data_IF_114617139872
#
_entry.id   IF_114617139872
#
_cell.length_a   1.000
_cell.length_b   1.000
_cell.length_c   1.000
_cell.angle_alpha   90.00
_cell.angle_beta   90.00
_cell.angle_gamma   90.00
#
_symmetry.space_group_name_H-M   'P 1'
#
loop_
_entity.id
_entity.type
_entity.pdbx_description
1 polymer ?
#
# COMPACT_ATOMS: atom_id res chain seq x y z
N UNK A 1 -12.78 19.99 -10.35
CA UNK A 1 -13.37 19.26 -9.25
C UNK A 1 -12.54 18.13 -8.91
N UNK A 2 -11.52 17.38 -7.67
CA UNK A 2 -11.22 16.64 -7.45
C UNK A 2 -12.14 15.41 -7.51
N UNK A 3 -11.68 14.51 -7.87
CA UNK A 3 -12.61 13.05 -7.73
C UNK A 3 -12.20 12.64 -6.55
N UNK A 4 -13.22 12.56 -5.49
CA UNK A 4 -13.04 12.20 -4.34
C UNK A 4 -12.52 10.23 -4.17
N UNK A 5 -12.80 9.77 -5.40
CA UNK A 5 -12.17 8.06 -5.27
C UNK A 5 -11.20 8.73 -5.53
N UNK A 6 -10.36 9.14 -5.65
CA UNK A 6 -8.77 9.13 -6.25
C UNK A 6 -7.68 9.20 -5.17
N UNK A 7 -8.64 9.59 -3.47
CA UNK A 7 -8.16 9.72 -2.21
C UNK A 7 -8.46 8.69 -1.90
N UNK A 8 -7.07 8.34 -0.70
CA UNK A 8 -7.17 7.57 0.80
C UNK A 8 -7.16 8.57 1.92
N UNK A 9 -6.74 9.59 1.76
CA UNK A 9 -6.50 10.57 2.61
C UNK A 9 -7.30 11.93 2.55
N UNK A 10 -8.85 11.78 3.38
CA UNK A 10 -9.43 13.26 2.96
C UNK A 10 -8.87 14.55 3.43
N UNK A 11 -7.74 14.31 3.86
CA UNK A 11 -7.26 16.07 4.36
C UNK A 11 -6.28 16.22 2.81
N UNK A 12 -5.78 15.33 2.16
CA UNK A 12 -5.53 16.26 0.61
C UNK A 12 -6.55 15.88 -0.17
N UNK A 13 -7.75 15.20 -0.25
CA UNK A 13 -8.90 15.91 -0.85
C UNK A 13 -8.89 16.94 -0.45
N UNK A 14 -9.77 17.71 0.62
CA UNK A 14 -10.09 18.68 0.63
C UNK A 14 -9.19 19.89 0.40
N UNK A 15 -7.56 19.68 0.67
CA UNK A 15 -6.53 20.58 0.39
C UNK A 15 -6.41 20.65 -0.95
N UNK A 16 -6.81 19.91 -1.93
CA UNK A 16 -6.90 19.79 -3.28
C UNK A 16 -8.13 20.77 -4.17
N UNK A 17 -9.27 20.13 -2.92
CA UNK A 17 -10.89 21.51 -3.50
C UNK A 17 -10.16 22.43 -3.10
N UNK A 18 -9.63 22.82 -2.49
CA UNK A 18 -9.43 24.29 -1.85
C UNK A 18 -8.54 24.83 -2.59
N UNK A 19 -7.75 23.85 -3.78
CA UNK A 19 -6.56 25.01 -4.11
C UNK A 19 -7.22 25.02 -5.69
N UNK A 20 -7.58 24.38 -5.89
CA UNK A 20 -8.74 24.72 -7.00
C UNK A 20 -9.54 25.82 -6.56
N UNK A 21 -10.46 25.65 -6.18
CA UNK A 21 -11.94 26.62 -5.69
C UNK A 21 -11.04 27.96 -5.58
N UNK A 22 -9.74 27.94 -4.74
CA UNK A 22 -9.09 29.43 -4.45
C UNK A 22 -8.60 29.81 -5.66
N UNK A 23 -8.31 29.36 -6.58
CA UNK A 23 -7.79 29.75 -7.93
C UNK A 23 -8.94 29.84 -8.92
N UNK A 24 -9.93 29.69 -9.16
CA UNK A 24 -11.32 30.10 -9.75
C UNK A 24 -11.98 31.41 -9.04
N UNK A 25 -11.85 31.31 -7.79
CA UNK A 25 -12.56 32.04 -7.00
C UNK A 25 -11.89 33.02 -5.68
N UNK A 26 -11.25 34.21 -5.91
CA UNK A 26 -10.06 34.99 -5.50
C UNK A 26 -10.60 34.93 -3.44
N UNK A 27 -12.11 34.96 -3.53
CA UNK A 27 -12.73 35.45 -2.10
C UNK A 27 -12.54 33.64 -1.30
N UNK A 28 -12.63 32.81 -1.87
CA UNK A 28 -12.48 30.94 -1.14
C UNK A 28 -11.25 31.16 -0.54
N UNK A 29 -11.21 30.87 0.87
CA UNK A 29 -10.30 31.05 2.04
C UNK A 29 -10.64 30.36 3.18
N UNK A 30 -9.70 29.91 4.24
CA UNK A 30 -10.07 29.06 5.27
C UNK A 30 -11.21 29.79 5.75
N UNK A 31 -11.82 31.21 6.03
CA UNK A 31 -12.17 31.80 6.45
C UNK A 31 -13.68 32.07 6.19
N UNK A 32 -13.72 31.72 5.00
CA UNK A 32 -14.83 31.20 3.64
C UNK A 32 -15.65 29.99 3.77
N UNK A 33 -14.59 28.96 3.59
CA UNK A 33 -15.03 27.57 4.62
C UNK A 33 -15.12 27.62 5.81
N UNK A 34 -14.65 27.87 6.70
CA UNK A 34 -15.17 27.95 7.99
C UNK A 34 -16.78 28.31 8.04
N UNK A 35 -16.38 29.47 7.69
CA UNK A 35 -18.24 30.13 7.77
C UNK A 35 -19.29 29.28 7.13
N UNK A 36 -18.98 28.44 5.45
CA UNK A 36 -19.52 27.94 5.11
C UNK A 36 -20.07 26.59 6.06
N UNK A 37 -19.18 25.65 6.40
CA UNK A 37 -19.29 24.26 7.24
C UNK A 37 -19.49 24.77 9.07
N UNK A 38 -19.90 26.09 9.34
CA UNK A 38 -19.69 26.12 10.81
C UNK A 38 -18.52 26.12 11.53
N UNK A 39 -17.61 25.75 11.35
CA UNK A 39 -16.25 25.80 11.80
C UNK A 39 -15.74 27.16 11.62
N UNK A 40 -14.70 27.25 13.13
CA UNK A 40 -13.29 28.39 13.19
C UNK A 40 -12.45 28.20 12.37
N UNK A 41 -11.84 29.36 11.61
CA UNK A 41 -10.70 29.31 10.30
C UNK A 41 -9.63 28.22 10.94
N UNK A 42 -9.08 27.99 12.21
CA UNK A 42 -7.92 27.68 12.62
C UNK A 42 -8.57 26.37 12.85
N UNK A 43 -9.52 25.80 12.58
CA UNK A 43 -10.08 24.54 13.01
C UNK A 43 -9.80 23.94 11.17
N UNK A 44 -10.43 24.86 10.44
CA UNK A 44 -9.74 24.24 9.17
C UNK A 44 -8.39 24.22 8.78
N UNK A 45 -7.83 25.28 9.36
CA UNK A 45 -6.22 25.31 9.21
C UNK A 45 -5.84 24.01 9.16
N UNK A 46 -5.90 23.46 10.50
CA UNK A 46 -5.34 22.19 11.46
C UNK A 46 -5.72 20.89 10.31
N UNK A 47 -7.17 20.98 10.21
CA UNK A 47 -7.48 19.86 9.31
C UNK A 47 -6.52 19.54 7.93
N UNK A 48 -6.90 20.75 7.50
CA UNK A 48 -5.64 21.10 5.89
C UNK A 48 -4.04 20.91 6.16
N UNK A 49 -3.93 20.70 7.64
CA UNK A 49 -2.26 20.88 8.30
C UNK A 49 -2.10 19.26 8.95
N UNK A 50 -3.36 18.33 8.51
CA UNK A 50 -3.09 16.86 9.11
C UNK A 50 -2.77 16.79 10.54
N UNK A 51 -3.19 18.44 11.04
CA UNK A 51 -3.04 18.13 12.70
C UNK A 51 -3.85 17.55 13.64
N UNK A 52 -5.25 17.59 12.56
CA UNK A 52 -6.58 17.23 14.05
C UNK A 52 -7.48 16.52 12.27
N UNK A 53 -8.15 15.21 13.10
CA UNK A 53 -9.52 14.90 12.24
C UNK A 53 -11.04 15.95 12.51
N UNK A 54 -11.55 15.83 11.51
CA UNK A 54 -13.16 16.06 11.37
C UNK A 54 -13.81 14.47 12.41
N UNK A 55 -14.52 15.00 13.12
CA UNK A 55 -15.81 14.57 13.50
C UNK A 55 -16.87 13.69 12.32
N UNK A 56 -17.44 13.11 12.78
CA UNK A 56 -18.68 12.52 12.09
C UNK A 56 -19.77 13.46 11.84
N UNK A 57 -19.87 14.31 13.16
CA UNK A 57 -21.57 15.37 13.05
C UNK A 57 -20.23 16.71 12.04
N UNK A 58 -19.22 16.97 11.76
CA UNK A 58 -18.73 17.61 10.89
C UNK A 58 -18.33 17.66 9.68
N UNK A 59 -19.12 16.62 9.23
CA UNK A 59 -18.88 15.89 7.96
C UNK A 59 -19.80 16.30 6.90
N UNK A 60 -21.32 16.49 7.79
CA UNK A 60 -22.39 16.58 6.80
C UNK A 60 -22.08 18.38 6.37
N UNK A 61 -21.67 19.26 7.03
CA UNK A 61 -21.43 20.95 6.10
C UNK A 61 -20.39 21.03 5.52
N UNK A 62 -19.39 19.64 5.57
CA UNK A 62 -18.04 19.84 4.44
C UNK A 62 -18.97 18.86 2.86
N UNK A 63 -20.01 18.08 3.14
CA UNK A 63 -20.67 17.54 1.85
C UNK A 63 -21.35 18.44 1.07
N UNK A 64 -21.96 18.89 1.98
CA UNK A 64 -22.73 20.33 1.22
C UNK A 64 -22.11 21.39 0.68
N UNK A 65 -20.75 21.40 1.47
CA UNK A 65 -20.04 22.60 0.72
C UNK A 65 -18.93 22.10 -0.38
N UNK A 66 -19.29 20.83 -0.64
CA UNK A 66 -18.14 20.38 -1.51
C UNK A 66 -18.81 19.93 -2.50
N UNK A 67 -20.52 20.00 -2.47
CA UNK A 67 -21.58 19.33 -3.34
C UNK A 67 -21.87 17.62 -3.60
N UNK A 68 -21.16 17.24 -2.82
CA UNK A 68 -20.96 15.69 -2.96
C UNK A 68 -22.82 15.14 -2.77
N UNK A 69 -22.42 14.50 -3.89
CA UNK A 69 -23.96 13.50 -4.00
C UNK A 69 -23.89 11.91 -3.01
N UNK A 70 -25.27 11.58 -2.92
CA UNK A 70 -25.07 10.76 -2.04
C UNK A 70 -24.17 9.55 -1.19
N UNK A 71 -23.77 9.04 -2.48
CA UNK A 71 -22.44 8.04 -2.49
C UNK A 71 -20.91 8.70 -2.52
N UNK A 72 -20.76 9.91 -2.91
CA UNK A 72 -19.41 10.21 -2.71
C UNK A 72 -19.36 11.36 -1.08
N UNK A 73 -20.70 10.90 -0.29
CA UNK A 73 -20.66 11.76 1.03
C UNK A 73 -20.26 10.45 2.03
N UNK A 74 -20.76 9.24 1.39
CA UNK A 74 -20.59 7.96 1.96
C UNK A 74 -19.36 7.56 2.18
N UNK A 75 -18.81 8.01 1.07
CA UNK A 75 -17.19 7.65 0.35
C UNK A 75 -16.51 8.58 1.90
N UNK A 76 -16.58 10.03 1.47
CA UNK A 76 -16.29 10.91 2.69
C UNK A 76 -16.26 10.20 3.72
N UNK A 77 -17.41 9.93 4.42
CA UNK A 77 -17.43 9.51 5.49
C UNK A 77 -16.48 8.34 5.88
N UNK A 78 -16.28 7.89 5.08
CA UNK A 78 -15.50 6.25 4.96
C UNK A 78 -14.23 6.56 5.16
N UNK A 79 -13.74 7.69 4.61
CA UNK A 79 -12.38 8.42 4.79
C UNK A 79 -12.13 8.84 5.77
N UNK A 80 -12.66 9.83 6.07
CA UNK A 80 -12.71 10.20 7.62
C UNK A 80 -12.30 8.95 8.72
N UNK A 81 -13.14 7.98 8.57
CA UNK A 81 -13.50 6.81 9.39
C UNK A 81 -12.36 6.23 9.57
N UNK A 82 -11.35 5.94 7.93
CA UNK A 82 -10.09 4.87 7.97
C UNK A 82 -9.01 5.92 8.45
N UNK A 83 -9.51 7.73 8.44
CA UNK A 83 -8.45 8.54 8.90
C UNK A 83 -8.20 8.27 10.54
N UNK A 84 -9.55 7.90 11.31
CA UNK A 84 -8.95 8.12 12.80
C UNK A 84 -9.07 6.90 12.90
N UNK A 85 -8.77 5.59 12.24
CA UNK A 85 -8.51 4.44 12.54
C UNK A 85 -7.50 4.16 13.62
N UNK A 86 -7.06 3.90 14.34
CA UNK A 86 -5.66 3.95 15.05
C UNK A 86 -5.31 1.90 15.53
N UNK A 87 -6.55 1.10 15.42
CA UNK A 87 -5.65 -0.23 15.46
C UNK A 87 -6.06 -0.64 13.78
N UNK A 88 -4.92 -1.95 13.67
CA UNK A 88 -4.98 -2.74 12.69
C UNK A 88 -6.51 -3.39 12.17
N UNK A 89 -7.69 -3.69 13.01
CA UNK A 89 -8.59 -4.54 12.62
C UNK A 89 -9.25 -3.02 12.04
N UNK A 90 -9.51 -1.96 13.08
CA UNK A 90 -10.45 -0.76 12.85
C UNK A 90 -10.37 -0.60 11.38
N UNK A 91 -8.86 -0.16 11.23
CA UNK A 91 -8.06 0.15 9.52
C UNK A 91 -8.30 -0.95 8.28
N UNK A 92 -8.31 -2.42 9.11
CA UNK A 92 -8.91 -2.88 8.05
C UNK A 92 -10.56 -3.09 7.23
N UNK A 93 -11.51 -2.93 8.18
CA UNK A 93 -12.92 -2.61 8.70
C UNK A 93 -13.16 -1.60 7.79
N UNK A 94 -12.43 -0.33 8.13
CA UNK A 94 -12.75 0.87 7.44
C UNK A 94 -12.32 0.99 5.86
N UNK A 95 -10.94 0.34 5.25
CA UNK A 95 -10.57 0.11 4.25
C UNK A 95 -11.20 -0.64 3.30
N UNK A 96 -12.04 -1.64 3.89
CA UNK A 96 -12.77 -2.79 3.11
C UNK A 96 -14.37 -2.26 2.75
N UNK A 97 -14.30 -1.12 3.20
CA UNK A 97 -15.26 -0.16 3.31
C UNK A 97 -15.63 0.73 2.51
N UNK A 98 -13.93 1.40 2.36
CA UNK A 98 -13.56 2.57 1.28
C UNK A 98 -13.73 1.85 -0.07
N UNK A 99 -13.33 0.37 -0.34
CA UNK A 99 -13.75 -0.26 -1.81
C UNK A 99 -14.91 -0.77 -2.07
N UNK A 100 -15.45 -0.50 -1.31
CA UNK A 100 -17.03 -0.87 -1.74
C UNK A 100 -17.33 -0.23 -2.04
N UNK A 101 -17.65 1.38 -1.56
CA UNK A 101 -18.15 2.68 -1.65
C UNK A 101 -17.17 3.24 -3.46
N UNK A 102 -16.52 2.95 -3.72
CA UNK A 102 -15.39 2.92 -5.22
C UNK A 102 -16.26 2.64 -6.09
N UNK A 103 -16.23 3.21 -7.14
CA UNK A 103 -16.84 2.81 -8.40
C UNK A 103 -16.32 1.59 -9.02
N UNK A 104 -16.80 1.08 -9.92
CA UNK A 104 -16.04 -0.84 -10.31
C UNK A 104 -15.29 -0.99 -10.63
N UNK A 105 -14.52 -0.24 -11.90
CA UNK A 105 -13.41 -0.45 -12.65
C UNK A 105 -12.02 0.26 -11.78
N UNK A 106 -12.41 1.30 -10.78
CA UNK A 106 -11.27 1.36 -9.94
C UNK A 106 -11.19 1.12 -8.61
N UNK A 107 -12.60 0.36 -8.24
CA UNK A 107 -12.55 -0.77 -6.63
C UNK A 107 -12.21 -2.22 -7.11
N UNK A 108 -11.67 -2.71 -8.45
CA UNK A 108 -11.74 -3.69 -8.75
C UNK A 108 -9.94 -3.76 -8.23
N UNK A 109 -9.56 -3.62 -9.47
CA UNK A 109 -7.72 -3.22 -9.22
C UNK A 109 -7.49 -2.58 -7.93
N UNK A 110 -8.02 -1.77 -6.99
CA UNK A 110 -7.18 -1.87 -6.05
C UNK A 110 -7.66 -3.18 -4.79
N UNK A 111 -9.10 -3.47 -4.64
CA UNK A 111 -8.94 -4.57 -4.36
C UNK A 111 -8.22 -5.88 -4.24
N UNK A 112 -8.20 -5.97 -5.74
CA UNK A 112 -7.12 -6.86 -6.30
C UNK A 112 -5.87 -7.09 -5.82
N UNK A 113 -5.10 -5.70 -6.00
CA UNK A 113 -3.84 -5.24 -5.13
C UNK A 113 -4.18 -5.50 -3.38
N UNK A 114 -4.79 -5.12 -3.28
CA UNK A 114 -5.05 -5.44 -1.47
C UNK A 114 -4.87 -6.68 -1.03
N UNK A 115 -6.19 -7.88 -1.92
CA UNK A 115 -6.02 -9.10 -1.38
C UNK A 115 -4.96 -9.77 -2.00
N UNK A 116 -3.98 -9.38 -3.01
CA UNK A 116 -2.97 -9.72 -3.05
C UNK A 116 -1.75 -9.62 -1.93
N UNK A 117 -1.97 -8.43 -1.96
CA UNK A 117 -0.85 -8.22 -0.05
C UNK A 117 -1.19 -8.09 1.39
N UNK A 118 -2.30 -9.39 0.83
CA UNK A 118 -2.65 -9.58 2.64
C UNK A 118 -1.69 -10.46 3.29
N UNK A 119 -1.24 -11.66 2.35
CA UNK A 119 -0.34 -12.47 2.92
C UNK A 119 0.88 -12.79 1.58
N UNK A 120 1.97 -12.79 3.06
CA UNK A 120 3.46 -13.01 2.35
C UNK A 120 3.59 -13.73 1.30
N UNK A 121 2.67 -14.57 1.69
CA UNK A 121 3.16 -16.42 0.90
C UNK A 121 2.26 -16.07 -0.18
N UNK A 122 1.50 -15.11 -0.58
CA UNK A 122 0.84 -15.13 -2.14
C UNK A 122 1.88 -14.65 -2.85
N UNK A 123 2.80 -13.61 -2.65
CA UNK A 123 3.63 -13.16 -3.41
C UNK A 123 5.05 -14.62 -3.47
N UNK A 124 4.67 -14.79 -2.78
CA UNK A 124 6.52 -16.20 -2.75
C UNK A 124 5.85 -17.11 -3.59
N UNK A 125 4.05 -17.79 -3.63
CA UNK A 125 3.50 -18.72 -4.29
C UNK A 125 3.33 -18.45 -5.68
N UNK A 126 2.83 -17.02 -6.06
CA UNK A 126 2.92 -16.45 -7.35
C UNK A 126 5.10 -16.53 -8.16
N UNK A 127 5.60 -16.27 -7.33
CA UNK A 127 7.22 -16.10 -8.17
C UNK A 127 7.71 -17.35 -8.00
N UNK A 128 7.17 -18.64 -6.90
CA UNK A 128 7.14 -20.02 -6.99
C UNK A 128 6.92 -20.86 -8.33
N UNK A 129 5.41 -20.40 -8.25
CA UNK A 129 5.23 -20.80 -9.67
C UNK A 129 5.66 -20.76 -11.15
N UNK A 130 6.56 -19.77 -11.07
CA UNK A 130 7.42 -19.55 -12.32
C UNK A 130 7.86 -20.77 -12.80
N UNK A 131 8.87 -21.32 -11.77
CA UNK A 131 10.08 -22.51 -12.03
C UNK A 131 9.41 -23.84 -11.19
N UNK A 132 8.76 -23.53 -10.27
CA UNK A 132 8.36 -25.27 -9.52
C UNK A 132 7.47 -25.91 -10.20
N UNK A 133 7.16 -26.80 -11.02
CA UNK A 133 6.46 -27.37 -11.85
C UNK A 133 5.33 -27.71 -10.60
N UNK A 134 3.54 -27.53 -10.94
CA UNK A 134 2.41 -27.71 -10.04
C UNK A 134 1.49 -27.79 -11.18
N UNK A 135 0.76 -29.15 -10.75
CA UNK A 135 -0.56 -29.69 -11.76
C UNK A 135 -1.66 -29.57 -10.72
N UNK A 136 -1.52 -28.77 -9.75
CA UNK A 136 -3.38 -28.63 -8.80
C UNK A 136 -3.12 -30.32 -7.68
N UNK A 137 -2.28 -31.09 -7.78
CA UNK A 137 -2.35 -32.38 -7.24
C UNK A 137 -1.53 -32.47 -5.70
N UNK A 138 -0.87 -31.45 -5.44
CA UNK A 138 -0.25 -31.41 -3.87
C UNK A 138 0.33 -30.21 -3.73
N UNK A 139 -0.58 -29.84 -2.41
CA UNK A 139 -0.68 -28.28 -2.39
C UNK A 139 0.38 -28.25 -0.80
N UNK A 140 0.04 -29.53 -0.31
CA UNK A 140 1.57 -29.61 0.84
C UNK A 140 2.62 -29.35 0.49
N UNK A 141 3.09 -30.49 -0.34
CA UNK A 141 4.76 -30.28 -1.29
C UNK A 141 4.42 -28.75 -1.84
N UNK A 142 3.81 -28.08 -2.17
CA UNK A 142 3.76 -26.52 -2.57
C UNK A 142 4.23 -25.86 -1.83
N UNK A 143 3.47 -26.58 -0.72
CA UNK A 143 3.23 -25.08 0.87
C UNK A 143 5.02 -25.35 1.25
N UNK A 144 5.53 -26.75 1.76
CA UNK A 144 7.23 -26.91 1.96
C UNK A 144 7.88 -26.46 1.54
N UNK A 145 7.41 -25.94 0.09
CA UNK A 145 8.62 -25.19 -0.97
C UNK A 145 9.24 -23.72 -0.37
N UNK A 146 8.29 -23.21 0.21
CA UNK A 146 8.21 -22.16 1.05
C UNK A 146 8.76 -22.13 2.35
N UNK A 147 9.54 -20.99 2.84
CA UNK A 147 10.26 -20.98 4.08
C UNK A 147 9.79 -19.32 4.85
N UNK A 148 8.83 -19.51 6.12
CA UNK A 148 8.55 -20.41 6.64
C UNK A 148 7.59 -21.01 5.74
N UNK A 149 7.25 -22.53 5.95
CA UNK A 149 6.49 -23.19 5.45
C UNK A 149 4.85 -22.87 5.91
N UNK A 150 4.69 -23.09 4.67
CA UNK A 150 2.58 -22.67 5.31
C UNK A 150 2.16 -24.80 4.70
N UNK A 151 0.80 -24.53 5.12
CA UNK A 151 -0.14 -25.37 5.51
C UNK A 151 -0.53 -25.59 4.09
N UNK A 152 -0.72 -27.26 3.64
CA UNK A 152 -1.53 -27.29 2.24
C UNK A 152 -2.69 -26.37 1.78
N UNK A 153 -3.21 -26.47 2.92
CA UNK A 153 -5.06 -25.45 3.09
C UNK A 153 -4.57 -24.11 2.97
N UNK A 154 -3.39 -23.62 3.60
CA UNK A 154 -3.05 -22.49 2.80
C UNK A 154 -2.33 -21.78 1.59
N UNK A 155 -1.73 -23.27 1.23
CA UNK A 155 -1.16 -22.55 0.18
C UNK A 155 -2.63 -23.25 -1.30
N UNK A 156 -3.27 -24.18 -1.06
CA UNK A 156 -4.47 -24.53 -1.49
C UNK A 156 -5.29 -23.00 -2.01
N UNK A 157 -5.67 -22.12 -0.65
CA UNK A 157 -6.18 -20.89 -0.33
C UNK A 157 -5.11 -19.99 -1.43
N UNK A 158 -4.07 -19.94 -1.29
CA UNK A 158 -3.80 -18.58 -2.36
C UNK A 158 -3.16 -19.48 -3.82
N UNK A 159 -3.31 -20.27 -4.22
CA UNK A 159 -3.59 -20.99 -5.27
C UNK A 159 -4.94 -20.58 -6.32
N UNK A 160 -6.03 -20.65 -5.27
CA UNK A 160 -7.45 -20.30 -5.89
C UNK A 160 -7.43 -18.50 -5.91
N UNK A 161 -7.16 -17.59 -4.90
CA UNK A 161 -6.97 -16.72 -4.91
C UNK A 161 -6.20 -16.07 -6.10
N UNK A 162 -4.89 -16.64 -6.24
CA UNK A 162 -4.01 -16.04 -7.37
C UNK A 162 -4.62 -16.34 -8.69
N UNK A 163 -5.61 -17.36 -8.94
CA UNK A 163 -6.30 -17.76 -10.49
C UNK A 163 -7.20 -16.77 -10.19
N UNK A 164 -8.48 -16.58 -8.97
CA UNK A 164 -9.36 -15.61 -9.34
C UNK A 164 -8.58 -14.22 -9.28
N UNK A 165 -7.73 -13.74 -8.89
CA UNK A 165 -7.17 -12.38 -9.41
C UNK A 165 -6.74 -12.35 -10.84
N UNK A 166 -6.55 -13.68 -11.55
CA UNK A 166 -6.20 -13.37 -12.88
C UNK A 166 -4.55 -13.04 -12.65
N UNK A 167 -3.76 -13.40 -11.79
CA UNK A 167 -2.41 -13.69 -11.30
C UNK A 167 -1.73 -15.44 -11.85
N UNK A 168 -2.33 -16.30 -11.48
CA UNK A 168 -2.29 -17.36 -12.11
C UNK A 168 -3.05 -17.83 -13.38
N UNK A 169 -2.65 -18.72 -13.90
CA UNK A 169 -3.87 -19.45 -15.45
C UNK A 169 -2.49 -20.89 -15.55
N UNK A 170 -4.01 -21.56 -15.62
CA UNK A 170 -3.61 -23.05 -16.38
C UNK A 170 -2.67 -23.08 -17.32
N UNK A 171 -1.79 -23.85 -18.14
CA UNK A 171 -1.37 -23.14 -19.17
C UNK A 171 -1.81 -25.06 -19.62
N UNK A 172 -1.73 -25.24 -21.30
CA UNK A 172 -2.52 -26.31 -22.13
C UNK A 172 -2.11 -27.95 -21.50
N UNK A 173 -0.62 -27.35 -20.83
CA UNK A 173 -0.30 -28.70 -20.50
C UNK A 173 -0.93 -28.89 -18.77
N UNK A 174 -1.74 -28.41 -18.83
CA UNK A 174 -2.22 -28.50 -16.79
C UNK A 174 -1.12 -27.90 -16.21
N UNK A 175 -0.26 -27.61 -16.44
CA UNK A 175 0.64 -26.55 -15.57
C UNK A 175 -0.17 -24.89 -14.84
N UNK A 176 0.18 -24.62 -14.00
CA UNK A 176 -0.03 -23.47 -12.89
C UNK A 176 1.15 -22.72 -13.01
N UNK A 177 0.65 -21.22 -13.47
CA UNK A 177 1.61 -20.69 -14.30
C UNK A 177 1.35 -19.39 -13.77
N UNK A 178 2.23 -18.04 -13.58
CA UNK A 178 2.31 -16.97 -13.59
C UNK A 178 1.85 -16.30 -14.63
N UNK A 179 0.88 -14.99 -14.72
CA UNK A 179 0.66 -14.50 -16.14
C UNK A 179 1.52 -13.12 -16.19
N UNK A 180 1.42 -12.26 -17.04
CA UNK A 180 2.44 -11.44 -17.27
C UNK A 180 0.75 -9.96 -16.73
N UNK A 181 0.68 -10.06 -15.69
CA UNK A 181 -0.79 -9.24 -15.19
C UNK A 181 0.98 -8.56 -14.29
N UNK A 182 0.37 -6.99 -14.67
CA UNK A 182 1.48 -6.52 -14.47
C UNK A 182 1.31 -5.70 -12.87
N UNK A 183 1.44 -6.14 -12.11
CA UNK A 183 1.32 -5.10 -10.83
C UNK A 183 2.45 -4.23 -10.64
N UNK A 184 2.35 -2.69 -10.88
CA UNK A 184 2.76 -2.02 -10.62
C UNK A 184 2.57 -1.44 -9.68
N UNK A 185 3.13 -1.46 -8.56
CA UNK A 185 3.35 -0.88 -7.19
C UNK A 185 3.78 0.82 -7.90
N UNK A 186 2.93 1.70 -7.91
CA UNK A 186 2.66 2.72 -8.00
C UNK A 186 3.78 3.86 -7.22
N UNK A 187 3.68 4.95 -7.30
CA UNK A 187 4.34 5.90 -6.52
C UNK A 187 3.15 6.74 -4.95
N UNK A 188 2.16 6.02 -4.90
CA UNK A 188 0.95 7.01 -4.20
C UNK A 188 0.69 5.45 -3.37
N UNK A 189 1.02 4.40 -2.99
CA UNK A 189 0.40 3.61 -2.26
C UNK A 189 0.38 3.47 -0.50
N UNK A 190 -0.46 3.74 0.68
CA UNK A 190 -0.19 3.46 1.90
C UNK A 190 -1.40 2.95 1.72
N UNK A 191 -1.98 1.90 1.32
CA UNK A 191 -2.98 0.97 1.57
C UNK A 191 -2.07 0.13 2.75
N UNK A 192 -3.75 -0.30 3.77
CA UNK A 192 -2.72 -0.68 5.24
C UNK A 192 -2.37 -2.41 4.54
N UNK A 193 -2.94 -2.81 3.60
CA UNK A 193 -2.44 -3.94 3.28
C UNK A 193 -0.68 -4.43 2.89
N UNK A 194 -0.07 -3.12 2.36
CA UNK A 194 1.24 -3.06 1.75
C UNK A 194 1.81 -2.78 3.03
N UNK A 195 1.41 -2.03 3.80
CA UNK A 195 2.20 -1.91 5.05
C UNK A 195 2.26 -3.04 6.30
N UNK A 196 1.14 -4.22 6.00
CA UNK A 196 1.05 -5.24 6.70
C UNK A 196 2.03 -6.24 6.08
N UNK A 197 2.04 -6.33 4.82
CA UNK A 197 3.40 -7.04 3.54
C UNK A 197 4.31 -6.94 4.13
N UNK A 198 4.78 -5.48 4.03
CA UNK A 198 5.98 -5.05 4.60
C UNK A 198 6.35 -5.46 6.28
N UNK A 199 5.58 -5.34 7.01
CA UNK A 199 5.57 -6.00 8.33
C UNK A 199 5.80 -7.28 8.27
N UNK A 200 5.07 -8.24 7.82
CA UNK A 200 5.74 -9.39 7.61
C UNK A 200 6.74 -9.91 6.99
N UNK A 201 7.39 -9.03 5.94
CA UNK A 201 8.07 -9.48 5.43
C UNK A 201 9.32 -8.99 5.98
N UNK A 202 9.25 -8.13 6.66
CA UNK A 202 10.49 -7.50 7.47
C UNK A 202 10.74 -8.96 8.72
N UNK A 203 9.66 -9.04 8.95
CA UNK A 203 9.54 -10.63 10.15
C UNK A 203 9.90 -11.30 9.70
N UNK A 204 9.87 -11.92 8.49
CA UNK A 204 10.65 -12.75 7.57
C UNK A 204 12.05 -12.68 7.73
N UNK A 205 12.69 -11.95 7.09
CA UNK A 205 14.30 -10.89 7.32
C UNK A 205 15.29 -11.71 8.77
N UNK A 206 14.00 -11.07 9.58
CA UNK A 206 14.42 -11.33 11.13
C UNK A 206 14.26 -12.79 11.11
N UNK A 207 13.83 -13.65 11.23
CA UNK A 207 14.05 -15.05 11.55
C UNK A 207 14.82 -15.53 10.69
N UNK A 208 15.20 -15.38 9.22
CA UNK A 208 16.41 -15.41 8.53
C UNK A 208 17.42 -15.71 9.38
N UNK A 209 17.97 -14.58 10.17
CA UNK A 209 19.06 -14.59 10.73
C UNK A 209 19.13 -16.00 11.89
N UNK A 210 18.46 -17.04 12.32
CA UNK A 210 18.38 -17.86 13.14
C UNK A 210 18.43 -19.02 11.98
N UNK A 211 17.00 -18.65 11.19
CA UNK A 211 16.72 -20.45 10.23
C UNK A 211 17.42 -20.27 9.14
N UNK A 212 17.95 -19.38 8.16
CA UNK A 212 18.85 -19.50 7.08
C UNK A 212 20.29 -18.93 7.12
N UNK A 213 21.07 -20.02 6.60
CA UNK A 213 23.00 -19.87 6.74
C UNK A 213 23.33 -19.30 5.75
N UNK A 214 24.19 -18.38 6.52
CA UNK A 214 25.27 -17.39 5.73
C UNK A 214 25.05 -17.32 4.71
N UNK A 215 25.65 -18.18 3.88
CA UNK A 215 25.63 -17.88 2.51
C UNK A 215 24.56 -18.13 1.76
N UNK A 216 23.30 -18.11 2.80
CA UNK A 216 21.88 -17.87 0.92
C UNK A 216 21.40 -16.76 1.79
N UNK A 217 21.73 -16.12 2.95
CA UNK A 217 21.38 -14.75 2.91
C UNK A 217 22.45 -13.20 3.02
N UNK A 218 21.53 -12.48 2.75
CA UNK A 218 22.43 -10.98 2.92
C UNK A 218 21.68 -9.89 3.81
N UNK A 219 22.08 -9.85 5.44
CA UNK A 219 21.43 -9.13 6.34
C UNK A 219 22.76 -8.25 6.85
N UNK A 220 22.35 -6.88 5.77
CA UNK A 220 23.73 -6.16 6.91
C UNK A 220 22.77 -5.05 7.46
N UNK A 221 23.78 -4.44 8.57
CA UNK A 221 23.23 -3.05 9.24
C UNK A 221 24.13 -2.22 9.44
N UNK A 222 23.77 -0.95 9.02
CA UNK A 222 24.70 0.78 9.00
C UNK A 222 23.82 1.39 10.13
N UNK A 223 24.22 2.18 10.83
CA UNK A 223 24.16 3.20 11.99
C UNK A 223 24.58 4.46 11.33
N UNK A 224 24.11 5.57 10.65
CA UNK A 224 24.22 6.41 10.43
C UNK A 224 24.04 7.95 10.83
N UNK A 225 25.04 8.92 11.43
CA UNK A 225 24.56 10.13 11.55
C UNK A 225 24.86 11.04 10.17
N UNK A 226 23.66 11.73 10.52
CA UNK A 226 23.60 13.12 8.95
C UNK A 226 22.61 13.79 9.19
N UNK A 227 23.15 14.95 8.77
CA UNK A 227 22.13 16.21 8.33
C UNK A 227 20.35 15.72 7.73
N UNK A 228 19.21 16.66 8.02
CA UNK A 228 18.56 16.20 6.98
C UNK A 228 18.45 16.72 5.37
N UNK A 229 19.81 17.41 5.08
CA UNK A 229 19.81 17.85 3.53
C UNK A 229 20.17 16.47 2.85
N UNK A 230 21.24 15.49 3.39
CA UNK A 230 21.22 14.41 2.85
C UNK A 230 20.09 13.02 2.55
N UNK A 231 18.88 13.29 3.58
CA UNK A 231 17.92 12.59 3.48
C UNK A 231 17.88 11.81 1.95
N UNK A 232 17.25 12.71 1.17
CA UNK A 232 16.98 13.21 -0.15
C UNK A 232 18.19 12.00 -0.73
N UNK A 233 19.32 12.26 -0.79
CA UNK A 233 20.45 11.52 -1.78
C UNK A 233 20.45 10.43 -1.00
N UNK A 234 20.03 9.80 -0.04
CA UNK A 234 20.44 8.23 0.50
C UNK A 234 18.78 7.75 -0.12
N UNK A 235 17.90 8.06 0.09
CA UNK A 235 16.62 7.86 -0.84
C UNK A 235 16.66 7.71 -2.19
N UNK A 236 17.51 8.45 -2.78
CA UNK A 236 17.64 8.38 -4.48
C UNK A 236 19.04 6.85 -4.73
N UNK A 237 20.04 7.25 -3.92
CA UNK A 237 20.98 5.70 -3.99
C UNK A 237 19.87 4.58 -3.83
N UNK A 238 19.23 4.49 -2.65
CA UNK A 238 17.85 3.19 -2.85
C UNK A 238 17.64 2.96 -3.74
N UNK A 239 16.87 4.05 -4.04
CA UNK A 239 16.16 3.73 -5.56
C UNK A 239 16.87 3.38 -6.58
N UNK A 240 17.99 3.66 -7.01
CA UNK A 240 19.22 3.49 -7.93
C UNK A 240 19.09 2.12 -7.99
N UNK A 241 19.69 1.31 -6.46
CA UNK A 241 20.05 0.51 -6.13
C UNK A 241 18.89 -0.94 -6.28
N UNK A 242 17.48 -0.31 -6.06
CA UNK A 242 16.44 -0.94 -6.59
C UNK A 242 16.26 -1.43 -8.14
N UNK A 243 16.63 -0.07 -8.23
CA UNK A 243 16.20 -0.66 -10.37
C UNK A 243 17.16 -1.40 -10.79
N UNK A 244 18.46 -1.21 -10.15
CA UNK A 244 19.92 -1.62 -10.87
C UNK A 244 19.86 -3.64 -10.66
N UNK A 245 19.09 -4.03 -9.05
CA UNK A 245 19.02 -5.32 -9.20
C UNK A 245 17.34 -6.17 -9.58
N UNK A 246 16.28 -4.81 -9.70
CA UNK A 246 15.78 -5.42 -11.04
C UNK A 246 15.93 -5.34 -12.30
N UNK A 247 17.10 -4.79 -12.78
CA UNK A 247 17.35 -4.86 -13.91
C UNK A 247 18.57 -6.08 -14.11
N UNK A 248 18.78 -6.23 -12.74
CA UNK A 248 19.85 -7.86 -12.70
C UNK A 248 18.94 -8.86 -13.09
N UNK A 249 17.59 -9.20 -12.41
CA UNK A 249 16.70 -10.23 -12.79
C UNK A 249 16.04 -9.97 -14.46
N UNK A 250 15.61 -9.30 -14.93
CA UNK A 250 15.29 -8.72 -15.82
C UNK A 250 16.44 -8.91 -17.33
N UNK A 251 17.62 -9.21 -16.85
CA UNK A 251 18.53 -9.67 -18.09
C UNK A 251 18.64 -11.43 -17.65
N UNK A 252 18.02 -11.68 -16.87
CA UNK A 252 18.39 -13.30 -16.70
C UNK A 252 17.54 -13.99 -17.56
N UNK A 253 18.01 -15.28 -18.06
CA UNK A 253 17.61 -15.97 -19.20
C UNK A 253 16.52 -17.02 -18.85
N UNK A 254 15.34 -16.94 -19.39
CA UNK A 254 14.10 -17.71 -18.97
C UNK A 254 14.39 -19.09 -18.18
N UNK A 255 13.57 -19.50 -17.79
CA UNK A 255 13.85 -21.08 -17.30
C UNK A 255 14.92 -21.46 -16.05
N UNK A 256 15.81 -20.16 -15.88
CA UNK A 256 17.22 -20.62 -14.66
C UNK A 256 16.56 -20.22 -13.44
N UNK A 257 15.72 -19.42 -13.05
CA UNK A 257 15.00 -19.50 -11.75
C UNK A 257 15.05 -20.66 -11.03
N UNK A 258 15.79 -20.57 -9.65
CA UNK A 258 15.60 -21.91 -8.87
C UNK A 258 15.19 -21.72 -7.77
N UNK A 259 15.11 -20.00 -7.08
CA UNK A 259 14.77 -19.70 -5.63
C UNK A 259 14.29 -18.81 -5.92
N UNK A 260 13.44 -18.15 -4.88
CA UNK A 260 12.73 -17.08 -4.90
C UNK A 260 13.15 -16.22 -3.86
N UNK A 261 13.74 -14.92 -3.83
CA UNK A 261 14.26 -13.74 -2.47
C UNK A 261 13.69 -12.66 -3.13
N UNK A 262 13.31 -12.65 -1.11
CA UNK A 262 12.53 -11.29 -0.47
C UNK A 262 13.91 -10.63 0.22
N UNK A 263 13.83 -9.14 -0.79
CA UNK A 263 14.79 -8.31 -0.49
C UNK A 263 13.79 -7.23 0.07
N UNK A 264 14.55 -6.89 1.61
CA UNK A 264 14.45 -5.82 1.98
C UNK A 264 15.63 -4.82 2.32
N UNK A 265 14.79 -3.00 1.92
CA UNK A 265 16.09 -2.02 2.21
C UNK A 265 15.12 -1.38 2.99
N UNK A 266 15.31 -0.91 4.60
CA UNK A 266 14.60 0.03 5.51
C UNK A 266 15.72 1.21 5.94
N UNK A 267 14.91 1.85 5.84
CA UNK A 267 16.23 3.52 6.28
C UNK A 267 15.35 4.21 7.27
N UNK A 268 15.24 4.87 8.13
CA UNK A 268 14.21 4.54 9.26
C UNK A 268 15.43 6.07 10.36
N UNK A 269 14.71 6.60 11.07
CA UNK A 269 15.66 7.54 11.92
C UNK A 269 15.40 6.21 13.49
N UNK A 270 16.47 6.66 14.11
CA UNK A 270 16.53 6.17 15.27
C UNK A 270 16.77 6.79 16.65
N UNK A 271 16.17 8.11 16.07
CA UNK A 271 16.37 9.31 17.30
C UNK A 271 15.14 10.48 16.68
N UNK A 272 14.24 10.81 17.42
CA UNK A 272 13.26 12.00 17.04
C UNK A 272 13.85 13.02 16.21
N UNK A 273 13.05 12.63 15.23
CA UNK A 273 13.08 14.12 14.26
C UNK A 273 12.33 14.86 14.34
N UNK A 274 12.86 16.00 14.35
CA UNK A 274 11.95 17.50 14.29
C UNK A 274 11.01 17.60 13.07
N UNK A 275 9.62 18.08 13.10
CA UNK A 275 8.63 18.22 11.96
C UNK A 275 9.29 18.91 11.21
N UNK A 276 8.95 18.72 10.01
CA UNK A 276 10.18 19.32 8.87
C UNK A 276 9.82 20.77 8.86
N UNK A 277 10.72 21.67 8.97
CA UNK A 277 10.46 23.03 8.99
C UNK A 277 9.67 23.81 7.54
N UNK A 278 8.36 24.03 8.49
CA UNK A 278 7.66 24.71 7.24
C UNK A 278 8.51 26.15 7.01
N UNK A 279 8.95 26.30 6.12
CA UNK A 279 9.60 27.38 5.73
C UNK A 279 8.82 28.87 5.86
N UNK A 280 9.41 29.75 6.37
CA UNK A 280 8.58 31.11 6.44
C UNK A 280 8.86 31.32 5.24
#
# INVERSE_FOLDING_TARGET
MPNIYDYLDYQAYLKDYYTEQKAVHKHFSYRYMGQKVGLDHSVIVKVMQAKRHLSREQILPFVQLLKLDKQEAEYLLALVDYGRATDAAELKITFEKLLSLRPTEQSSILMEHYQYFQKWYYVALRSLLDYYPFYGDNYEALGQQLRPIISGNEAKTGVKLLLDLGMLKINDEGRYIPTEAHLSTGERWLTPAIQQFQKETILLSSQALENIAREWRDISTLTLSLDSSALEEVRQVLKECRQSIVGIVDRMPSGKTDAVYQLNMQFIPLTKIAPPNKGK
#
